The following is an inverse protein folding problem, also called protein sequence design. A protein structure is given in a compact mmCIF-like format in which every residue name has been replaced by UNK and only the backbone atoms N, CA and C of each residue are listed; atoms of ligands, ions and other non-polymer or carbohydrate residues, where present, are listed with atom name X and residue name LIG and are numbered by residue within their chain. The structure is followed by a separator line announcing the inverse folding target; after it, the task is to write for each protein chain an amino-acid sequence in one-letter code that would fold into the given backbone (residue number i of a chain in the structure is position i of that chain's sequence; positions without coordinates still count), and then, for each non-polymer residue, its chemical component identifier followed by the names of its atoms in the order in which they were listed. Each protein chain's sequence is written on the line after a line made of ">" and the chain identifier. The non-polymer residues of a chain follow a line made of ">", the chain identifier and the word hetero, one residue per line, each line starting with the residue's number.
data_IF_701362846523
#
_entry.id   IF_701362846523
#
_cell.length_a   1.000
_cell.length_b   1.000
_cell.length_c   1.000
_cell.angle_alpha   90.00
_cell.angle_beta   90.00
_cell.angle_gamma   90.00
#
_symmetry.space_group_name_H-M   'P 1'
#
loop_
_entity.id
_entity.type
_entity.pdbx_description
1 polymer ?
#
# COMPACT_ATOMS: atom_id res chain seq x y z
N UNK A 1 73.95 31.08 -57.98
CA UNK A 1 73.57 31.05 -56.91
C UNK A 1 71.72 30.82 -56.70
N UNK A 2 71.09 29.69 -56.56
CA UNK A 2 69.52 29.93 -57.08
C UNK A 2 69.01 29.92 -55.28
N UNK A 3 68.39 30.07 -55.24
CA UNK A 3 67.77 30.43 -53.85
C UNK A 3 66.23 29.64 -53.32
N UNK A 4 66.48 29.07 -52.97
CA UNK A 4 65.38 28.08 -52.75
C UNK A 4 63.88 28.56 -51.70
N UNK A 5 63.26 28.34 -52.61
CA UNK A 5 61.62 28.70 -51.35
C UNK A 5 61.35 27.54 -50.94
N UNK A 6 61.17 27.93 -49.58
CA UNK A 6 60.47 27.45 -48.25
C UNK A 6 59.12 27.07 -48.08
N UNK A 7 58.73 26.37 -49.02
CA UNK A 7 56.94 26.04 -48.59
C UNK A 7 56.69 25.81 -47.22
N UNK A 8 55.79 26.67 -46.93
CA UNK A 8 54.66 26.43 -45.88
C UNK A 8 53.67 26.14 -45.86
N UNK A 9 53.32 24.51 -45.23
CA UNK A 9 52.11 23.83 -45.39
C UNK A 9 51.05 23.97 -44.04
N UNK A 10 49.95 25.18 -44.74
CA UNK A 10 49.26 25.02 -43.33
C UNK A 10 48.67 23.61 -42.52
N UNK A 11 48.91 23.78 -41.07
CA UNK A 11 48.69 22.93 -40.41
C UNK A 11 46.74 22.69 -40.22
N UNK A 12 46.33 21.77 -40.36
CA UNK A 12 44.78 22.00 -40.42
C UNK A 12 44.83 21.55 -39.17
N UNK A 13 44.15 22.36 -37.91
CA UNK A 13 43.38 21.99 -36.22
C UNK A 13 42.16 21.42 -37.01
N UNK A 14 42.18 19.96 -36.94
CA UNK A 14 40.60 19.42 -37.05
C UNK A 14 39.97 19.61 -35.38
N UNK A 15 39.19 20.43 -35.47
CA UNK A 15 37.93 20.61 -34.06
C UNK A 15 36.81 18.99 -34.22
N UNK A 16 37.11 18.58 -33.51
CA UNK A 16 36.28 17.32 -32.76
C UNK A 16 35.31 17.88 -32.29
N UNK A 17 33.80 18.15 -32.58
CA UNK A 17 32.94 18.33 -31.82
C UNK A 17 32.28 17.05 -31.47
N UNK A 18 32.60 16.83 -30.44
CA UNK A 18 31.83 15.85 -29.85
C UNK A 18 30.32 16.17 -29.26
N UNK A 19 29.84 15.21 -30.20
CA UNK A 19 27.65 15.41 -29.63
C UNK A 19 27.83 14.61 -28.65
N UNK A 20 27.61 15.78 -27.04
CA UNK A 20 26.99 14.95 -25.77
C UNK A 20 25.43 14.52 -26.64
N UNK A 21 25.19 13.45 -26.66
CA UNK A 21 23.96 13.29 -26.31
C UNK A 21 23.42 12.81 -25.18
N UNK A 22 22.94 13.95 -24.39
CA UNK A 22 21.76 13.87 -23.45
C UNK A 22 20.77 13.03 -23.39
N UNK A 23 21.22 11.99 -22.93
CA UNK A 23 19.55 10.80 -22.84
C UNK A 23 18.78 11.39 -21.72
N UNK A 24 18.06 12.29 -22.27
CA UNK A 24 16.88 12.40 -21.11
C UNK A 24 16.22 11.17 -20.57
N UNK A 25 16.60 10.76 -19.17
CA UNK A 25 15.74 9.68 -18.37
C UNK A 25 14.52 10.07 -18.18
N UNK A 26 13.77 9.15 -19.21
CA UNK A 26 12.02 9.59 -19.10
C UNK A 26 12.00 9.07 -17.72
N UNK A 27 11.57 9.85 -16.69
CA UNK A 27 10.92 9.68 -15.72
C UNK A 27 9.99 8.24 -15.83
N UNK A 28 10.26 7.29 -15.63
CA UNK A 28 9.35 5.57 -15.24
C UNK A 28 8.52 6.31 -14.22
N UNK A 29 7.02 6.36 -14.84
CA UNK A 29 6.05 6.12 -13.49
C UNK A 29 6.18 5.30 -12.59
N UNK A 30 5.45 5.15 -11.62
CA UNK A 30 5.77 4.29 -10.30
C UNK A 30 6.14 3.13 -11.20
N UNK A 31 6.94 2.24 -10.17
CA UNK A 31 6.82 1.04 -10.20
C UNK A 31 5.47 0.56 -9.55
N UNK A 32 4.99 -0.20 -10.00
CA UNK A 32 3.99 -0.96 -9.84
C UNK A 32 3.95 -2.26 -9.06
N UNK A 33 4.92 -2.99 -9.30
CA UNK A 33 5.37 -4.46 -8.88
C UNK A 33 6.04 -4.08 -7.47
N UNK A 34 6.65 -3.13 -7.91
CA UNK A 34 7.22 -2.89 -6.34
C UNK A 34 6.05 -2.08 -5.13
N UNK A 35 6.02 -1.36 -5.53
CA UNK A 35 4.60 -0.66 -5.18
C UNK A 35 3.90 -2.03 -3.96
N UNK A 36 3.46 -2.76 -5.31
CA UNK A 36 2.75 -3.73 -4.68
C UNK A 36 3.30 -4.68 -3.81
N UNK A 37 4.56 -5.39 -3.47
CA UNK A 37 5.60 -5.80 -2.84
C UNK A 37 5.61 -5.03 -1.50
N UNK A 38 6.01 -3.78 -1.42
CA UNK A 38 5.64 -2.78 -0.25
C UNK A 38 3.99 -2.97 0.50
N UNK A 39 3.02 -3.10 -0.32
CA UNK A 39 1.97 -2.94 0.60
C UNK A 39 1.79 -4.47 0.82
N UNK A 40 2.25 -5.32 -0.05
CA UNK A 40 2.62 -7.07 1.11
C UNK A 40 3.21 -7.02 2.36
N UNK A 41 4.41 -5.92 2.19
CA UNK A 41 5.18 -5.60 3.55
C UNK A 41 4.30 -4.94 4.51
N UNK A 42 3.38 -4.71 4.52
CA UNK A 42 2.40 -4.15 5.88
C UNK A 42 1.32 -5.41 6.16
N UNK A 43 1.53 -6.86 5.67
CA UNK A 43 0.86 -7.58 6.59
C UNK A 43 1.07 -8.16 7.98
N UNK A 44 0.07 -8.06 8.69
CA UNK A 44 0.00 -8.14 10.09
C UNK A 44 -1.06 -7.00 10.70
N UNK A 45 -0.92 -6.53 12.35
CA UNK A 45 -1.81 -5.35 12.52
C UNK A 45 -1.50 -4.18 12.86
N UNK A 46 -2.03 -3.19 12.78
CA UNK A 46 -1.79 -1.92 12.73
C UNK A 46 -2.66 -1.66 13.78
N UNK A 47 -2.41 -0.73 14.51
CA UNK A 47 -3.37 0.25 15.38
C UNK A 47 -3.09 2.04 15.41
N UNK A 48 -4.00 2.73 15.31
CA UNK A 48 -3.66 4.30 15.47
C UNK A 48 -4.75 4.81 15.74
N UNK A 49 -4.67 5.95 15.56
CA UNK A 49 -6.02 7.04 15.90
C UNK A 49 -6.44 7.87 14.24
N UNK A 50 -7.34 8.43 14.23
CA UNK A 50 -8.08 9.46 13.29
C UNK A 50 -7.40 10.42 13.78
N UNK A 51 -7.19 11.42 13.01
CA UNK A 51 -6.61 12.96 13.20
C UNK A 51 -7.48 13.82 13.23
N UNK A 52 -8.34 13.89 12.86
CA UNK A 52 -9.95 14.60 12.89
C UNK A 52 -11.04 13.88 12.66
N UNK A 53 -11.34 14.18 14.49
CA UNK A 53 -10.75 15.02 15.18
C UNK A 53 -9.68 14.46 15.83
N UNK A 54 -8.85 15.63 16.20
CA UNK A 54 -7.49 14.77 16.73
C UNK A 54 -7.51 13.80 17.98
N UNK A 55 -8.16 13.74 18.31
CA UNK A 55 -8.69 12.63 19.74
C UNK A 55 -9.63 11.81 19.06
N UNK A 56 -9.82 11.27 17.95
CA UNK A 56 -10.81 10.80 16.63
C UNK A 56 -11.18 8.89 17.51
N UNK A 57 -11.86 8.21 17.57
CA UNK A 57 -11.71 6.84 17.86
C UNK A 57 -10.47 6.45 17.37
N UNK A 58 -10.23 5.28 18.34
CA UNK A 58 -8.62 4.25 17.78
C UNK A 58 -9.56 3.44 16.25
N UNK A 59 -8.57 3.37 15.64
CA UNK A 59 -8.54 2.60 14.60
C UNK A 59 -7.48 0.86 14.17
N UNK A 60 -8.24 0.23 13.80
CA UNK A 60 -7.56 -0.97 14.06
C UNK A 60 -7.39 -1.08 12.00
N UNK A 61 -6.71 -1.72 11.91
CA UNK A 61 -6.23 -2.12 10.48
C UNK A 61 -5.43 -3.48 10.36
N UNK A 62 -5.58 -4.53 9.86
CA UNK A 62 -5.46 -5.63 9.65
C UNK A 62 -4.91 -5.68 7.91
N UNK A 63 -3.40 -6.41 7.65
CA UNK A 63 -3.16 -6.80 5.65
C UNK A 63 -2.70 -7.60 5.76
N UNK A 64 -3.55 -8.57 4.66
CA UNK A 64 -3.01 -10.46 5.18
C UNK A 64 -2.65 -10.19 3.28
N UNK A 65 -1.68 -11.35 3.17
CA UNK A 65 -1.06 -11.66 1.91
C UNK A 65 -1.80 -13.41 1.67
N UNK A 66 -2.95 -13.05 0.59
CA UNK A 66 -3.72 -14.26 0.42
C UNK A 66 -3.67 -14.94 -1.12
N UNK A 67 -4.09 -15.67 -1.59
CA UNK A 67 -3.93 -16.35 -2.88
C UNK A 67 -3.10 -16.43 -3.25
N UNK A 68 -1.59 -17.08 -2.62
CA UNK A 68 -0.53 -17.37 -2.58
C UNK A 68 0.05 -15.97 -3.29
N UNK A 69 0.49 -15.01 -2.54
CA UNK A 69 0.77 -14.24 -3.18
C UNK A 69 0.01 -12.98 -4.01
N UNK A 70 -0.80 -13.27 -4.60
CA UNK A 70 -1.60 -12.96 -5.66
C UNK A 70 -2.28 -11.77 -5.53
N UNK A 71 -2.84 -11.71 -4.01
CA UNK A 71 -3.64 -10.57 -3.44
C UNK A 71 -3.05 -9.77 -2.15
N UNK A 72 -3.36 -8.94 -1.89
CA UNK A 72 -3.44 -8.35 -0.41
C UNK A 72 -4.80 -7.72 0.32
N UNK A 73 -5.50 -8.31 1.29
CA UNK A 73 -6.72 -7.87 1.89
C UNK A 73 -6.53 -6.94 2.97
N UNK A 74 -6.89 -5.83 2.68
CA UNK A 74 -6.91 -4.99 3.97
C UNK A 74 -7.82 -4.77 4.50
N UNK A 75 -8.19 -5.15 6.12
CA UNK A 75 -9.58 -4.83 6.91
C UNK A 75 -9.64 -3.47 7.81
N UNK A 76 -10.32 -2.63 7.20
CA UNK A 76 -10.14 -1.82 8.25
C UNK A 76 -11.36 -1.94 9.45
N UNK A 77 -10.67 -1.80 10.50
CA UNK A 77 -11.85 -1.89 11.91
C UNK A 77 -12.29 -3.50 11.80
N UNK A 78 -11.34 -4.26 11.58
CA UNK A 78 -11.84 -6.18 11.77
C UNK A 78 -13.08 -6.17 12.70
N UNK A 79 -14.20 -7.09 12.85
CA UNK A 79 -14.84 -7.42 13.80
C UNK A 79 -15.97 -5.93 14.39
N UNK A 80 -15.69 -4.60 13.56
CA UNK A 80 -16.53 -3.59 14.18
C UNK A 80 -17.55 -3.89 13.02
N UNK A 81 -19.31 -2.97 13.23
CA UNK A 81 -19.98 -2.91 12.52
C UNK A 81 -20.15 -1.88 11.75
N UNK A 82 -18.78 -1.06 11.37
CA UNK A 82 -18.23 -0.26 10.27
C UNK A 82 -17.01 -1.40 9.70
N UNK A 83 -17.01 -2.24 9.95
CA UNK A 83 -15.93 -3.63 9.32
C UNK A 83 -15.84 -2.75 7.04
N UNK A 84 -14.72 -2.63 6.96
CA UNK A 84 -14.35 -2.25 5.61
C UNK A 84 -13.23 -3.38 5.00
N UNK A 85 -13.52 -3.44 3.66
CA UNK A 85 -12.52 -4.27 3.06
C UNK A 85 -11.85 -3.66 1.93
N UNK A 86 -10.56 -3.78 1.45
CA UNK A 86 -9.88 -3.34 0.64
C UNK A 86 -8.90 -4.36 -0.13
N UNK A 87 -9.14 -4.95 -1.21
CA UNK A 87 -8.21 -5.79 -2.12
C UNK A 87 -7.42 -5.36 -2.96
N UNK A 88 -6.50 -5.35 -2.86
CA UNK A 88 -5.02 -5.05 -3.91
C UNK A 88 -4.44 -6.27 -4.68
N UNK A 89 -4.15 -5.83 -5.93
CA UNK A 89 -3.92 -6.90 -6.87
C UNK A 89 -3.15 -6.38 -7.80
N UNK A 90 -2.45 -6.97 -8.61
CA UNK A 90 -1.64 -6.83 -9.97
C UNK A 90 -2.40 -7.56 -11.32
N UNK A 91 -2.83 -6.59 -11.99
CA UNK A 91 -3.83 -7.06 -13.60
C UNK A 91 -2.78 -6.79 -14.38
N UNK A 92 -2.21 -7.41 -15.26
CA UNK A 92 -1.51 -7.27 -16.38
C UNK A 92 -0.37 -6.32 -15.93
N UNK A 93 0.46 -7.01 -14.85
CA UNK A 93 1.35 -5.83 -14.19
C UNK A 93 0.87 -4.44 -14.01
N UNK A 94 -0.36 -4.00 -13.57
CA UNK A 94 -0.67 -2.72 -13.14
C UNK A 94 -1.21 -3.04 -11.42
N UNK A 95 -0.86 -2.38 -10.77
CA UNK A 95 -1.39 -2.34 -9.43
C UNK A 95 -3.01 -1.51 -9.46
N UNK A 96 -3.70 -2.40 -9.03
CA UNK A 96 -5.40 -2.07 -8.86
C UNK A 96 -5.69 -2.25 -7.32
N UNK A 97 -7.01 -1.68 -7.06
CA UNK A 97 -7.64 -2.24 -5.44
C UNK A 97 -9.05 -1.97 -6.11
N UNK A 98 -9.76 -2.68 -5.08
CA UNK A 98 -11.07 -2.60 -4.80
C UNK A 98 -11.52 -2.58 -3.46
N UNK A 99 -12.58 -1.09 -3.17
CA UNK A 99 -12.43 -1.00 -1.55
C UNK A 99 -14.11 -1.63 -1.59
N UNK A 100 -14.18 -2.30 -0.75
CA UNK A 100 -15.77 -3.09 -0.22
C UNK A 100 -16.07 -1.50 0.97
N UNK A 101 -16.88 -0.85 0.86
CA UNK A 101 -16.99 0.57 1.35
C UNK A 101 -18.49 0.11 2.41
N UNK A 102 -18.70 0.28 3.40
CA UNK A 102 -19.72 0.47 4.29
C UNK A 102 -21.11 0.83 3.80
N UNK A 103 -20.84 1.65 3.35
CA UNK A 103 -21.92 2.43 2.61
C UNK A 103 -22.84 1.27 1.44
N UNK A 104 -22.16 0.38 1.12
CA UNK A 104 -22.60 -0.84 0.10
C UNK A 104 -22.04 -0.31 -1.36
N UNK A 105 -21.36 0.30 -1.41
CA UNK A 105 -20.40 0.55 -2.91
C UNK A 105 -19.50 -0.24 -3.55
N UNK A 106 -18.50 -0.41 -4.21
CA UNK A 106 -17.51 -1.11 -4.64
C UNK A 106 -16.49 -0.05 -5.40
N UNK A 107 -15.74 1.05 -5.13
CA UNK A 107 -15.12 1.97 -5.45
C UNK A 107 -13.49 0.95 -6.11
N UNK A 108 -13.42 1.00 -7.37
CA UNK A 108 -12.21 0.78 -7.81
C UNK A 108 -11.30 1.67 -7.81
N UNK A 109 -9.65 1.31 -8.05
CA UNK A 109 -9.04 2.38 -7.68
C UNK A 109 -7.64 1.69 -8.61
N UNK A 110 -6.71 1.90 -9.39
CA UNK A 110 -5.22 1.84 -10.46
C UNK A 110 -4.66 3.10 -9.36
N UNK A 111 -3.30 2.85 -9.39
CA UNK A 111 -1.56 3.34 -8.61
C UNK A 111 -1.79 4.37 -10.24
N UNK A 112 -1.86 5.44 -8.98
CA UNK A 112 -1.72 7.06 -10.03
C UNK A 112 0.02 6.77 -10.38
N UNK A 113 -0.47 7.67 -11.41
CA UNK A 113 1.32 8.27 -11.56
C UNK A 113 2.26 8.87 -11.24
N UNK A 114 1.67 9.97 -10.24
CA UNK A 114 2.51 10.61 -9.08
C UNK A 114 3.07 9.47 -8.27
N UNK A 115 2.47 8.33 -7.71
CA UNK A 115 3.09 7.45 -6.32
C UNK A 115 4.57 7.63 -6.55
N UNK A 116 5.16 7.81 -5.71
CA UNK A 116 7.08 7.78 -5.34
C UNK A 116 7.03 5.96 -4.15
N UNK A 117 8.12 6.37 -4.43
CA UNK A 117 8.95 5.31 -3.43
C UNK A 117 8.60 4.77 -2.30
N UNK A 118 7.88 5.99 -1.47
CA UNK A 118 7.22 6.20 -0.11
C UNK A 118 5.76 6.61 -0.40
N UNK A 119 5.16 6.65 -1.27
CA UNK A 119 3.75 7.22 -1.72
C UNK A 119 2.82 6.54 -2.33
N UNK A 120 1.89 5.59 -2.22
CA UNK A 120 1.12 4.64 -2.95
C UNK A 120 0.02 5.67 -3.07
N UNK A 121 -0.14 6.01 -4.38
CA UNK A 121 -2.07 7.04 -4.85
C UNK A 121 -2.43 6.55 -5.28
N UNK A 122 -3.68 6.02 -4.94
CA UNK A 122 -4.58 5.34 -5.67
C UNK A 122 -6.09 6.14 -6.26
N UNK A 123 -5.50 6.20 -7.55
CA UNK A 123 -7.01 6.89 -8.22
C UNK A 123 -7.79 6.40 -8.37
N UNK A 124 -9.79 6.88 -8.58
CA UNK A 124 -10.66 6.58 -8.95
C UNK A 124 -10.53 5.78 -10.39
N UNK A 125 -11.09 4.68 -10.73
CA UNK A 125 -11.05 3.54 -11.77
C UNK A 125 -12.43 2.93 -12.03
N UNK A 126 -13.70 4.00 -11.49
CA UNK A 126 -14.76 3.26 -11.29
C UNK A 126 -15.28 2.49 -10.54
N UNK A 127 -16.09 1.54 -10.34
CA UNK A 127 -16.72 0.95 -9.40
C UNK A 127 -18.02 0.35 -9.81
N UNK A 128 -18.59 -0.39 -8.60
CA UNK A 128 -19.85 -0.86 -8.50
C UNK A 128 -20.60 -0.41 -7.37
N UNK A 129 -22.07 -0.47 -7.88
CA UNK A 129 -22.74 -0.36 -6.53
C UNK A 129 -23.67 1.03 -6.70
N UNK A 130 -23.24 2.10 -7.12
CA UNK A 130 -23.02 3.45 -7.14
C UNK A 130 -23.19 4.41 -8.33
N UNK A 131 -23.64 5.68 -8.53
CA UNK A 131 -23.66 6.36 -9.52
C UNK A 131 -22.43 7.75 -9.14
N UNK A 132 -21.57 7.37 -9.78
CA UNK A 132 -19.86 8.68 -9.40
C UNK A 132 -20.66 9.59 -9.65
N UNK A 133 -21.00 10.27 -10.13
CA UNK A 133 -22.02 11.81 -9.80
C UNK A 133 -23.09 11.97 -8.38
N UNK A 134 -23.82 10.95 -8.45
CA UNK A 134 -25.10 11.15 -7.56
C UNK A 134 -24.93 10.85 -5.54
N UNK A 135 -23.60 9.61 -6.12
CA UNK A 135 -23.81 9.13 -4.68
C UNK A 135 -22.37 9.35 -4.08
N UNK A 136 -22.21 9.21 -2.89
CA UNK A 136 -21.09 9.51 -1.89
C UNK A 136 -19.97 8.26 -2.21
N UNK A 137 -19.23 8.26 -2.46
CA UNK A 137 -18.21 6.99 -2.65
C UNK A 137 -16.29 7.73 -2.09
N UNK A 138 -15.82 6.77 -1.55
CA UNK A 138 -14.30 6.65 -1.47
C UNK A 138 -13.70 6.87 -2.95
N UNK A 139 -13.39 8.28 -3.43
CA UNK A 139 -12.96 8.50 -4.77
C UNK A 139 -11.14 8.71 -4.84
N UNK A 140 -10.47 8.57 -3.88
CA UNK A 140 -8.62 8.32 -3.76
C UNK A 140 -8.50 8.05 -2.69
N UNK A 141 -7.37 7.03 -2.88
CA UNK A 141 -6.91 6.70 -0.99
C UNK A 141 -4.66 6.79 -1.29
N UNK A 142 -4.56 7.28 -0.17
CA UNK A 142 -3.01 7.47 -0.09
C UNK A 142 -2.92 6.63 0.95
N UNK A 143 -1.63 5.67 0.88
CA UNK A 143 -0.73 5.26 1.81
C UNK A 143 1.29 5.35 1.61
N UNK A 144 0.99 6.28 2.98
CA UNK A 144 2.45 6.79 3.15
C UNK A 144 3.14 5.79 3.93
N UNK A 145 4.40 5.32 3.34
CA UNK A 145 4.96 4.39 3.94
C UNK A 145 5.94 5.19 4.70
N UNK A 146 6.10 5.55 5.89
CA UNK A 146 6.77 6.36 7.04
C UNK A 146 8.26 5.62 7.25
N UNK A 147 7.71 4.32 7.63
CA UNK A 147 8.87 3.48 8.03
C UNK A 147 8.56 2.03 8.39
N UNK A 148 9.06 0.90 8.51
CA UNK A 148 8.67 -0.44 8.58
C UNK A 148 7.72 -0.73 9.23
N UNK A 149 7.43 0.22 10.01
CA UNK A 149 6.70 0.34 11.19
C UNK A 149 5.25 1.16 11.66
N UNK A 150 5.71 1.97 10.59
CA UNK A 150 4.79 3.45 10.53
C UNK A 150 4.24 3.52 9.46
N UNK A 151 2.81 3.88 9.19
CA UNK A 151 2.13 4.28 8.14
C UNK A 151 1.43 5.28 8.36
N UNK A 152 0.43 5.99 7.43
CA UNK A 152 0.16 6.82 7.04
C UNK A 152 -1.11 6.73 6.54
N UNK A 153 -2.66 6.58 6.80
CA UNK A 153 -3.57 6.00 5.55
C UNK A 153 -4.42 7.14 5.23
N UNK A 154 -4.56 7.55 4.31
CA UNK A 154 -6.04 8.82 3.75
C UNK A 154 -7.02 8.15 2.99
N UNK A 155 -7.82 8.54 3.18
CA UNK A 155 -9.19 8.31 2.05
C UNK A 155 -10.29 9.22 1.98
N UNK A 156 -9.91 9.78 0.58
CA UNK A 156 -11.08 11.30 0.50
C UNK A 156 -12.28 10.45 -0.27
N UNK A 157 -13.38 11.67 0.21
CA UNK A 157 -14.95 11.27 0.13
C UNK A 157 -15.21 12.23 -0.91
N UNK A 158 -16.37 11.49 -2.18
CA UNK A 158 -16.41 12.84 -3.29
C UNK A 158 -18.24 12.09 -3.08
N UNK A 159 -18.76 12.99 -4.30
CA UNK A 159 -20.15 12.73 -5.14
C UNK A 159 -19.94 14.17 -6.11
N UNK A 160 -19.90 13.38 -7.27
CA UNK A 160 -19.81 13.70 -8.06
C UNK A 160 -18.06 14.88 -8.52
N UNK A 161 -18.26 15.31 -8.57
CA UNK A 161 -16.49 16.47 -8.94
C UNK A 161 -16.41 16.80 -7.43
N UNK A 162 -17.31 16.97 -6.57
CA UNK A 162 -17.31 18.04 -5.23
C UNK A 162 -16.71 16.49 -3.88
N UNK A 163 -15.48 17.03 -3.40
CA UNK A 163 -14.81 16.55 -1.95
C UNK A 163 -15.86 16.50 -0.76
N UNK A 164 -16.14 16.09 -0.55
CA UNK A 164 -16.73 16.00 1.31
C UNK A 164 -15.77 15.77 2.24
N UNK A 165 -14.78 15.47 2.29
CA UNK A 165 -13.49 15.69 2.99
C UNK A 165 -12.75 14.43 2.62
N UNK A 166 -12.12 14.26 4.14
CA UNK A 166 -11.44 13.01 4.26
C UNK A 166 -11.18 12.65 5.48
N UNK A 167 -10.58 10.96 5.69
CA UNK A 167 -9.84 10.64 6.65
C UNK A 167 -8.80 9.94 6.67
N UNK A 168 -7.37 10.52 7.88
CA UNK A 168 -6.60 10.58 8.00
C UNK A 168 -6.38 9.69 9.50
N UNK A 169 -5.43 8.67 8.99
CA UNK A 169 -5.26 7.79 10.37
C UNK A 169 -4.02 7.56 10.01
N UNK A 170 -2.90 7.96 11.56
CA UNK A 170 -1.81 7.22 11.72
C UNK A 170 -1.64 5.88 12.07
N UNK A 171 -0.78 5.12 11.79
CA UNK A 171 -0.99 3.85 11.84
C UNK A 171 0.40 2.85 12.47
N UNK A 172 0.60 2.64 13.77
CA UNK A 172 1.65 2.09 14.14
C UNK A 172 1.26 0.43 14.02
N UNK A 173 2.28 -0.54 13.61
CA UNK A 173 2.31 -1.99 13.61
C UNK A 173 2.77 -2.14 14.87
N UNK A 174 1.49 -3.37 15.10
CA UNK A 174 1.34 -3.89 16.73
C UNK A 174 2.48 -5.10 16.24
N UNK A 175 3.35 -5.54 17.27
CA UNK A 175 4.30 -6.60 18.21
C UNK A 175 3.53 -7.35 18.24
N UNK A 176 3.61 -8.59 17.69
CA UNK A 176 2.37 -9.50 18.33
C UNK A 176 3.41 -10.29 18.95
N UNK A 177 2.98 -9.97 20.38
CA UNK A 177 3.67 -11.00 21.45
C UNK A 177 3.34 -12.29 21.18
N UNK A 178 3.51 -13.11 21.22
CA UNK A 178 3.93 -14.36 21.02
C UNK A 178 2.59 -15.11 22.24
N UNK A 179 1.99 -15.80 21.85
CA UNK A 179 1.07 -16.46 22.72
C UNK A 179 1.82 -17.22 23.66
N UNK A 180 1.36 -16.89 24.86
CA UNK A 180 1.64 -16.79 26.55
C UNK A 180 1.96 -19.04 26.42
N UNK A 181 3.10 -19.32 26.44
CA UNK A 181 2.77 -21.15 26.41
C UNK A 181 1.77 -21.50 27.12
N UNK A 182 0.86 -22.09 26.60
CA UNK A 182 -0.43 -22.75 27.59
C UNK A 182 0.33 -23.74 28.53
N UNK A 183 -0.36 -23.67 29.59
CA UNK A 183 0.43 -24.58 30.52
C UNK A 183 0.16 -25.66 30.28
N UNK A 184 1.07 -27.06 30.33
CA UNK A 184 0.86 -28.01 29.97
C UNK A 184 -0.81 -28.67 30.57
N UNK A 185 -1.89 -29.15 30.29
CA UNK A 185 -2.97 -29.94 30.85
C UNK A 185 -2.69 -30.20 32.32
N UNK A 186 -3.24 -29.86 33.37
CA UNK A 186 -3.19 -30.71 34.46
C UNK A 186 -3.20 -32.08 34.85
N UNK A 187 -2.62 -32.40 35.34
CA UNK A 187 -2.40 -34.24 35.55
C UNK A 187 -3.87 -34.75 35.63
N UNK A 188 -4.35 -36.14 34.52
CA UNK A 188 -5.76 -36.00 34.60
C UNK A 188 -6.03 -36.70 36.04
N UNK A 189 -7.04 -36.88 36.95
CA UNK A 189 -7.52 -37.12 38.26
C UNK A 189 -7.36 -38.39 38.29
N UNK A 190 -6.51 -38.92 39.35
CA UNK A 190 -6.55 -40.35 40.04
C UNK A 190 -7.80 -41.03 40.14
N UNK A 191 -8.38 -42.29 39.10
CA UNK A 191 -9.54 -42.50 39.19
C UNK A 191 -9.95 -42.97 40.66
N UNK A 192 -10.90 -42.70 41.34
CA UNK A 192 -11.38 -42.85 42.68
C UNK A 192 -11.26 -44.44 42.40
N UNK A 193 -10.95 -45.36 43.98
CA UNK A 193 -11.26 -46.37 44.12
C UNK A 193 -12.33 -47.27 44.09
N UNK A 194 -12.09 -47.99 43.58
CA UNK A 194 -13.39 -49.25 43.19
C UNK A 194 -14.00 -49.54 44.24
N UNK A 195 -15.38 -49.38 44.75
CA UNK A 195 -16.47 -50.00 45.95
C UNK A 195 -15.77 -51.32 46.42
N UNK A 196 -15.14 -51.56 47.45
CA UNK A 196 -15.07 -52.75 48.37
C UNK A 196 -16.62 -53.66 48.14
N UNK A 197 -16.23 -55.12 47.61
CA UNK A 197 -17.34 -56.01 47.24
C UNK A 197 -18.51 -55.80 48.93
N UNK A 198 -19.91 -55.77 49.22
CA UNK A 198 -20.52 -56.39 49.96
C UNK A 198 -20.55 -57.60 50.52
N UNK A 199 -20.60 -58.01 51.72
CA UNK A 199 -20.35 -58.82 52.27
C UNK A 199 -21.55 -59.73 52.82
#
# INVERSE_FOLDING_TARGET
>A
MPKNPRTFLPAAVALAAGLFIVTAARASGPDQAATYERIKSLAGTWTGKMEDPIDGPPVTVRYEVVSNGKAVVEYQNPGKSFEMVTVYYLANGKLQATHYCGAGNQPAYKLDEKSTADLALLEFAGGTGFDPEKDGHVHQGEIRFVSPDRIEHRWFHFVGPKELGSTHWFLQRQVETPPEPVAPPAPAAEPAPAPAPAS
#
